data_IF_597698743766
#
_entry.id   IF_597698743766
#
_cell.length_a   1.000
_cell.length_b   1.000
_cell.length_c   1.000
_cell.angle_alpha   90.00
_cell.angle_beta   90.00
_cell.angle_gamma   90.00
#
_symmetry.space_group_name_H-M   'P 1'
#
loop_
_entity.id
_entity.type
_entity.pdbx_description
1 polymer ?
#
# COMPACT_ATOMS: atom_id res chain seq x y z
N UNK A 1 -6.05 -5.96 19.99
CA UNK A 1 -5.85 -4.87 20.58
C UNK A 1 -6.69 -3.53 19.82
N UNK A 2 -7.45 -2.80 20.25
CA UNK A 2 -8.15 -2.20 19.53
C UNK A 2 -7.50 -1.10 19.16
N UNK A 3 -6.79 -0.63 17.93
CA UNK A 3 -6.40 0.27 17.54
C UNK A 3 -7.26 1.62 17.14
N UNK A 4 -6.77 2.71 18.15
CA UNK A 4 -7.26 4.27 18.61
C UNK A 4 -7.51 4.92 17.05
N UNK A 5 -7.85 4.56 16.12
CA UNK A 5 -7.85 6.22 14.96
C UNK A 5 -8.80 7.01 15.63
N UNK A 6 -7.73 8.08 15.06
CA UNK A 6 -9.04 9.90 15.63
C UNK A 6 -9.98 9.45 15.35
N UNK A 7 -11.01 10.23 15.79
CA UNK A 7 -12.41 10.68 15.15
C UNK A 7 -12.31 11.33 14.00
N UNK A 8 -11.27 12.58 13.86
CA UNK A 8 -11.29 13.35 12.66
C UNK A 8 -10.27 12.52 11.76
N UNK A 9 -9.99 11.44 11.66
CA UNK A 9 -9.70 10.92 10.75
C UNK A 9 -10.69 10.23 9.99
N UNK A 10 -12.27 10.33 10.27
CA UNK A 10 -13.03 10.14 9.04
C UNK A 10 -13.74 11.16 8.74
N UNK A 11 -13.26 12.44 8.97
CA UNK A 11 -13.83 13.22 8.32
C UNK A 11 -13.45 13.77 6.58
N UNK A 12 -14.36 13.76 5.97
CA UNK A 12 -14.00 13.69 4.21
C UNK A 12 -13.59 15.31 4.12
N UNK A 13 -12.49 15.48 3.25
CA UNK A 13 -11.65 16.34 2.84
C UNK A 13 -11.18 16.40 1.39
N UNK A 14 -11.12 17.68 0.80
CA UNK A 14 -10.85 17.72 -0.76
C UNK A 14 -9.51 18.72 -0.34
N UNK A 15 -8.50 18.27 -0.72
CA UNK A 15 -7.20 18.92 -1.18
C UNK A 15 -6.41 18.51 -2.16
N UNK A 16 -5.07 19.86 -2.57
CA UNK A 16 -4.65 19.11 -4.19
C UNK A 16 -3.42 19.59 -3.90
N UNK A 17 -2.41 18.88 -4.37
CA UNK A 17 -0.99 18.86 -4.11
C UNK A 17 0.22 19.15 -5.25
N UNK A 18 0.61 19.88 -5.58
CA UNK A 18 1.59 20.32 -6.95
C UNK A 18 2.93 19.89 -6.16
N UNK A 19 3.84 19.04 -7.11
CA UNK A 19 5.19 18.74 -7.08
C UNK A 19 5.67 17.94 -5.19
N UNK A 20 4.23 17.31 -4.91
CA UNK A 20 4.67 16.39 -3.71
C UNK A 20 5.65 15.50 -3.11
N UNK A 21 6.13 15.17 -2.02
CA UNK A 21 6.91 13.84 -2.21
C UNK A 21 6.05 13.23 -1.24
N UNK A 22 5.91 12.09 -1.86
CA UNK A 22 5.13 10.99 -0.71
C UNK A 22 5.20 11.26 0.66
N UNK A 23 6.79 11.08 1.66
CA UNK A 23 6.94 11.09 3.02
C UNK A 23 6.34 12.68 3.27
N UNK A 24 5.96 14.00 2.88
CA UNK A 24 5.73 15.21 2.95
C UNK A 24 4.10 15.14 2.70
N UNK A 25 3.38 13.72 1.68
CA UNK A 25 2.18 13.80 1.99
C UNK A 25 1.97 12.92 3.55
N UNK A 26 2.26 12.00 3.78
CA UNK A 26 2.64 11.16 5.16
C UNK A 26 2.68 12.21 6.37
N UNK A 27 3.81 12.90 6.51
CA UNK A 27 3.89 13.79 7.50
C UNK A 27 2.68 15.17 7.35
N UNK A 28 2.24 15.17 6.59
CA UNK A 28 0.80 16.34 6.67
C UNK A 28 -0.08 15.20 6.99
N UNK A 29 -0.55 14.50 6.77
CA UNK A 29 -1.27 13.80 7.55
C UNK A 29 -1.26 13.27 8.70
N UNK A 30 -0.23 12.87 9.17
CA UNK A 30 0.32 12.73 10.56
C UNK A 30 0.28 14.06 11.59
N UNK A 31 0.47 14.94 10.62
CA UNK A 31 0.01 15.85 11.82
C UNK A 31 -1.21 16.07 12.02
N UNK A 32 -1.91 16.32 11.20
CA UNK A 32 -3.44 16.84 11.24
C UNK A 32 -4.04 15.95 12.11
N UNK A 33 -3.29 14.50 12.46
CA UNK A 33 -3.86 13.49 13.67
C UNK A 33 -3.34 13.72 14.75
N UNK A 34 -2.62 14.71 15.04
CA UNK A 34 -1.35 14.87 15.91
C UNK A 34 -0.34 13.28 16.47
N UNK A 35 0.02 13.10 15.43
CA UNK A 35 0.57 11.86 15.27
C UNK A 35 1.95 11.96 14.77
N UNK A 36 3.43 11.15 15.10
CA UNK A 36 4.63 11.57 14.94
C UNK A 36 4.47 10.20 13.84
N UNK A 37 5.10 11.14 12.68
CA UNK A 37 5.84 9.74 11.21
C UNK A 37 6.70 9.24 11.73
N UNK A 38 6.77 7.74 11.59
CA UNK A 38 7.90 7.25 11.91
C UNK A 38 7.77 6.18 10.17
N UNK A 39 9.10 5.90 9.56
CA UNK A 39 8.80 5.00 8.85
C UNK A 39 10.15 4.01 8.40
N UNK A 40 9.77 3.04 7.16
CA UNK A 40 10.79 1.79 7.57
C UNK A 40 10.87 1.73 5.35
N UNK A 41 12.06 2.08 5.01
CA UNK A 41 12.41 0.97 3.68
C UNK A 41 11.92 2.34 2.70
N UNK A 42 11.11 3.04 3.14
CA UNK A 42 10.39 4.31 2.08
C UNK A 42 11.32 4.59 1.22
N UNK A 43 11.11 4.57 -0.16
CA UNK A 43 11.46 5.37 -1.71
C UNK A 43 10.45 6.33 -1.50
N UNK A 44 11.26 7.45 -0.90
CA UNK A 44 10.42 8.62 -1.28
C UNK A 44 10.27 9.41 -2.71
N UNK A 45 9.00 9.23 -3.19
CA UNK A 45 8.54 9.42 -4.89
C UNK A 45 8.22 11.12 -4.45
N UNK A 46 8.64 11.65 -5.89
CA UNK A 46 8.01 12.97 -5.88
C UNK A 46 6.40 12.75 -7.43
N UNK A 47 5.48 13.46 -7.25
CA UNK A 47 4.15 13.42 -8.06
C UNK A 47 4.13 14.81 -8.21
N UNK A 48 4.08 15.04 -9.62
CA UNK A 48 3.59 16.37 -10.22
C UNK A 48 2.28 16.61 -9.50
N UNK A 49 1.18 15.79 -9.83
CA UNK A 49 0.05 16.06 -8.90
C UNK A 49 -0.74 15.14 -8.22
N UNK A 50 -1.18 15.80 -6.97
CA UNK A 50 -1.88 14.31 -6.18
C UNK A 50 -3.22 15.23 -5.64
N UNK A 51 -4.05 14.91 -5.44
CA UNK A 51 -5.57 15.34 -5.40
C UNK A 51 -6.49 13.99 -4.37
N UNK A 52 -6.53 14.47 -2.91
CA UNK A 52 -7.62 14.31 -2.36
C UNK A 52 -9.21 14.44 -2.60
N UNK A 53 -10.05 13.89 -2.97
CA UNK A 53 -11.44 14.60 -3.83
C UNK A 53 -12.44 13.57 -2.39
N UNK A 54 -12.71 14.41 -1.89
CA UNK A 54 -13.90 13.95 -0.84
C UNK A 54 -13.66 12.83 0.09
N UNK A 55 -12.27 12.46 0.19
CA UNK A 55 -11.89 10.92 0.87
C UNK A 55 -11.64 11.75 2.32
N UNK A 56 -11.98 10.49 3.60
CA UNK A 56 -10.86 10.43 4.64
C UNK A 56 -9.26 10.39 4.77
N UNK A 57 -8.99 10.97 5.48
CA UNK A 57 -7.19 11.77 5.42
C UNK A 57 -6.59 10.26 5.05
N UNK A 58 -7.41 8.88 5.92
CA UNK A 58 -6.40 7.65 6.18
C UNK A 58 -6.77 6.81 4.73
N UNK A 59 -7.83 6.93 4.64
CA UNK A 59 -8.84 6.07 2.84
C UNK A 59 -7.45 6.91 1.91
N UNK A 60 -7.75 8.13 1.74
CA UNK A 60 -6.56 8.74 0.93
C UNK A 60 -5.36 7.87 0.86
N UNK A 61 -5.01 8.25 2.05
CA UNK A 61 -3.49 7.80 2.13
C UNK A 61 -3.39 6.06 1.96
N UNK A 62 -4.20 5.39 2.29
CA UNK A 62 -4.16 4.09 2.01
C UNK A 62 -4.18 3.53 0.44
N UNK A 63 -4.85 4.21 -0.37
CA UNK A 63 -4.99 4.36 -1.76
C UNK A 63 -3.38 5.10 -2.25
N UNK A 64 -2.53 5.38 -1.55
CA UNK A 64 -1.54 5.86 -2.35
C UNK A 64 -0.68 5.12 -1.69
N UNK A 65 -0.53 4.59 -0.26
CA UNK A 65 0.19 3.44 -0.05
C UNK A 65 -0.19 1.69 -0.92
N UNK A 66 -0.78 1.78 -1.06
CA UNK A 66 -1.39 0.87 -2.11
C UNK A 66 -0.41 0.74 -3.66
N UNK A 67 -0.38 1.87 -4.00
CA UNK A 67 0.35 2.07 -5.31
C UNK A 67 1.82 2.28 -5.19
N UNK A 68 2.31 2.68 -4.26
CA UNK A 68 3.99 2.40 -4.00
C UNK A 68 4.15 0.71 -3.02
N UNK A 69 3.14 0.15 -3.27
CA UNK A 69 3.60 -0.71 -2.41
C UNK A 69 3.61 -0.61 -1.17
N UNK A 70 3.48 0.27 -0.66
CA UNK A 70 3.41 0.41 1.36
C UNK A 70 2.12 0.03 1.85
N UNK A 71 2.49 0.21 2.86
CA UNK A 71 1.65 0.53 3.95
C UNK A 71 1.71 1.07 5.11
N UNK A 72 0.28 1.01 5.89
CA UNK A 72 0.45 2.28 7.22
C UNK A 72 -0.01 1.58 8.35
N UNK A 73 0.42 1.47 9.58
CA UNK A 73 -0.30 1.68 10.95
C UNK A 73 -0.36 2.82 12.10
N UNK A 74 -1.17 3.05 12.69
CA UNK A 74 -1.33 3.80 13.36
C UNK A 74 -1.12 3.21 15.18
N UNK A 75 0.01 3.78 15.55
CA UNK A 75 0.02 2.74 17.11
C UNK A 75 1.00 3.55 17.71
N UNK A 76 0.76 3.85 19.09
CA UNK A 76 1.40 4.46 19.98
C UNK A 76 1.83 5.92 19.39
N UNK A 77 0.40 6.55 19.03
CA UNK A 77 0.63 7.78 19.11
C UNK A 77 1.73 8.07 17.91
N UNK A 78 1.57 7.52 16.84
CA UNK A 78 2.73 7.59 15.43
C UNK A 78 1.71 6.73 14.28
N UNK A 79 1.96 7.34 13.09
CA UNK A 79 1.83 6.75 11.91
C UNK A 79 3.35 6.07 11.25
N UNK A 80 3.14 4.96 11.34
CA UNK A 80 4.29 4.04 10.83
C UNK A 80 3.93 3.52 9.70
N UNK A 81 4.55 3.97 8.85
CA UNK A 81 4.72 4.02 7.15
C UNK A 81 6.18 3.40 6.81
N UNK A 82 5.39 1.95 5.82
CA UNK A 82 6.49 1.17 5.72
C UNK A 82 6.81 0.04 3.73
N UNK A 83 7.82 0.26 3.47
CA UNK A 83 7.70 -0.55 1.78
C UNK A 83 7.37 -2.11 2.54
N UNK A 84 7.02 -2.58 2.12
CA UNK A 84 5.89 -4.09 2.28
C UNK A 84 7.46 -4.80 2.44
N UNK A 85 8.04 -4.60 0.83
CA UNK A 85 8.84 -5.68 0.59
C UNK A 85 10.23 -5.52 1.20
N UNK A 86 10.45 -4.67 1.54
CA UNK A 86 11.44 -4.07 3.11
C UNK A 86 11.46 -5.07 4.04
N UNK A 87 9.95 -4.46 4.78
CA UNK A 87 9.96 -5.56 5.71
C UNK A 87 10.21 -6.70 5.19
N UNK A 88 9.64 -7.84 4.29
CA UNK A 88 9.69 -9.18 4.39
C UNK A 88 11.11 -9.81 3.73
N UNK A 89 12.06 -8.68 3.14
CA UNK A 89 13.32 -8.99 3.61
C UNK A 89 14.46 -8.95 4.82
N UNK A 90 13.83 -8.26 5.30
CA UNK A 90 14.57 -8.27 7.18
C UNK A 90 14.49 -9.33 7.50
N UNK A 91 15.84 -9.54 8.67
CA UNK A 91 15.58 -11.27 9.42
C UNK A 91 14.37 -10.97 10.18
N UNK A 92 13.70 -12.42 10.63
CA UNK A 92 12.83 -12.69 11.39
C UNK A 92 13.48 -12.10 12.97
N UNK A 93 12.41 -11.48 13.63
CA UNK A 93 12.62 -11.08 14.45
C UNK A 93 12.04 -12.26 15.87
N UNK A 94 11.48 -12.99 15.06
CA UNK A 94 10.96 -14.32 16.05
C UNK A 94 10.76 -15.69 15.67
N UNK A 95 10.71 -16.52 16.17
CA UNK A 95 10.20 -18.22 15.28
C UNK A 95 9.30 -18.67 16.29
N UNK A 96 7.51 -18.59 15.16
CA UNK A 96 6.31 -19.35 16.04
C UNK A 96 6.67 -21.22 15.87
N UNK A 97 6.95 -21.62 16.87
CA UNK A 97 6.91 -22.95 16.60
C UNK A 97 5.31 -24.02 16.54
N UNK A 98 4.61 -24.10 15.33
CA UNK A 98 3.73 -25.12 15.46
C UNK A 98 4.10 -26.81 15.98
N UNK A 99 3.28 -26.22 17.12
CA UNK A 99 2.70 -27.82 17.34
C UNK A 99 1.20 -28.75 17.36
N UNK A 100 1.05 -30.01 17.31
CA UNK A 100 -0.26 -30.43 16.46
C UNK A 100 -0.94 -30.11 17.84
N UNK A 101 -0.95 -29.08 18.85
CA UNK A 101 -1.58 -28.48 20.01
C UNK A 101 -2.49 -27.19 19.97
N UNK A 102 -1.43 -26.79 18.58
CA UNK A 102 -1.92 -25.56 18.06
C UNK A 102 -2.79 -25.50 16.95
N UNK A 103 -4.09 -24.76 16.83
CA UNK A 103 -4.82 -24.81 15.67
C UNK A 103 -4.06 -23.67 14.68
N UNK A 104 -3.54 -24.48 13.90
CA UNK A 104 -2.77 -23.80 12.30
C UNK A 104 -4.14 -24.20 11.44
N UNK A 105 -4.36 -23.01 10.69
CA UNK A 105 -4.73 -23.25 9.57
C UNK A 105 -3.88 -22.64 8.35
N UNK A 106 -3.71 -23.45 7.50
CA UNK A 106 -2.98 -22.89 6.20
C UNK A 106 -3.71 -22.74 4.71
N UNK A 107 -4.06 -21.57 4.26
CA UNK A 107 -4.39 -21.73 3.46
C UNK A 107 -3.86 -20.75 1.99
N UNK A 108 -3.48 -21.84 0.59
CA UNK A 108 -2.60 -21.11 -0.09
C UNK A 108 -4.14 -21.33 -1.55
N UNK A 109 -4.32 -20.28 -1.92
CA UNK A 109 -5.14 -19.52 -3.24
C UNK A 109 -4.63 -19.47 -4.58
N UNK A 110 -3.10 -20.04 -4.67
CA UNK A 110 -2.21 -18.80 -5.90
C UNK A 110 -2.87 -19.10 -7.01
N UNK A 111 -3.81 -20.19 -7.33
CA UNK A 111 -3.98 -20.65 -8.32
C UNK A 111 -5.46 -19.27 -8.63
N UNK A 112 -6.00 -18.35 -7.89
CA UNK A 112 -6.24 -17.54 -7.77
C UNK A 112 -5.46 -16.14 -8.17
N UNK A 113 -4.50 -16.17 -7.99
CA UNK A 113 -3.31 -14.82 -7.78
C UNK A 113 -3.43 -14.46 -9.11
N UNK A 114 -3.16 -13.09 -8.97
CA UNK A 114 -2.69 -12.58 -10.75
C UNK A 114 -1.32 -12.75 -10.95
N UNK A 115 -0.66 -12.79 -12.07
CA UNK A 115 0.43 -13.19 -12.60
C UNK A 115 1.08 -11.56 -13.01
N UNK A 116 0.44 -10.68 -13.67
CA UNK A 116 0.60 -9.27 -13.72
C UNK A 116 -0.71 -7.88 -13.55
N UNK A 117 -0.05 -6.86 -13.50
CA UNK A 117 -1.26 -6.05 -13.37
C UNK A 117 -0.81 -5.19 -14.60
N UNK A 118 -1.93 -4.29 -15.05
CA UNK A 118 -2.07 -3.09 -15.57
C UNK A 118 -2.71 -2.38 -14.62
N UNK A 119 -1.85 -0.75 -14.49
CA UNK A 119 -2.41 0.71 -14.13
C UNK A 119 -2.60 1.77 -15.59
N UNK A 120 -4.10 1.82 -15.55
CA UNK A 120 -4.58 2.52 -17.26
C UNK A 120 -5.21 3.73 -16.86
N UNK A 121 -4.71 4.81 -16.94
CA UNK A 121 -5.10 6.20 -17.34
C UNK A 121 -4.91 7.03 -18.69
N UNK A 122 -5.51 7.24 -19.22
CA UNK A 122 -5.80 8.43 -20.46
C UNK A 122 -4.58 7.92 -21.71
N UNK A 123 -3.75 7.04 -21.92
CA UNK A 123 -2.71 7.35 -22.83
C UNK A 123 -1.53 6.71 -22.25
N UNK A 124 -1.49 6.68 -20.85
CA UNK A 124 -0.60 5.65 -20.20
C UNK A 124 -1.17 4.16 -19.44
N UNK A 125 -0.33 3.05 -19.90
CA UNK A 125 -0.56 1.68 -19.38
C UNK A 125 0.58 1.45 -18.67
N UNK A 126 0.89 1.58 -17.63
CA UNK A 126 1.98 0.96 -16.62
C UNK A 126 1.62 -0.36 -16.65
N UNK A 127 2.60 -1.60 -16.72
CA UNK A 127 2.84 -2.89 -16.65
C UNK A 127 4.04 -3.85 -15.74
N UNK A 128 3.53 -4.46 -14.68
CA UNK A 128 3.99 -5.50 -14.30
C UNK A 128 4.09 -6.76 -14.05
N UNK A 129 5.03 -7.59 -14.70
CA UNK A 129 5.13 -9.10 -14.21
C UNK A 129 5.38 -9.63 -13.44
N UNK A 130 4.35 -10.45 -12.66
CA UNK A 130 5.49 -10.96 -11.03
C UNK A 130 6.39 -12.18 -11.57
N UNK A 131 7.53 -12.44 -11.49
CA UNK A 131 8.52 -13.27 -11.89
C UNK A 131 7.75 -15.11 -11.32
N UNK A 132 7.77 -15.89 -11.97
CA UNK A 132 6.73 -16.78 -11.81
C UNK A 132 5.38 -17.00 -12.30
N UNK A 133 4.82 -15.71 -12.21
CA UNK A 133 3.27 -15.55 -12.18
C UNK A 133 2.76 -16.16 -13.21
N UNK A 134 1.07 -16.28 -12.76
CA UNK A 134 0.28 -16.96 -14.24
C UNK A 134 -0.23 -16.25 -15.15
N UNK A 135 -0.75 -16.48 -16.02
CA UNK A 135 -1.28 -15.73 -17.23
C UNK A 135 -2.64 -14.97 -16.75
N UNK A 136 -3.05 -14.52 -15.28
CA UNK A 136 -4.15 -13.81 -15.07
C UNK A 136 -3.63 -12.53 -14.92
N UNK A 137 -4.41 -11.48 -15.42
CA UNK A 137 -4.14 -10.16 -15.34
C UNK A 137 -4.96 -9.40 -14.97
N UNK A 138 -4.54 -8.88 -13.51
CA UNK A 138 -5.24 -7.52 -12.83
C UNK A 138 -5.21 -6.43 -13.95
N UNK A 139 -6.31 -5.85 -14.46
CA UNK A 139 -6.16 -4.42 -15.17
C UNK A 139 -6.88 -3.49 -14.31
N UNK A 140 -6.51 -1.88 -13.97
CA UNK A 140 -7.08 -1.15 -13.34
C UNK A 140 -7.19 0.15 -13.66
N UNK A 141 -7.99 0.98 -13.87
CA UNK A 141 -8.47 2.11 -14.44
C UNK A 141 -7.98 2.92 -13.43
N UNK A 142 -6.95 4.14 -13.17
CA UNK A 142 -6.62 4.66 -12.06
C UNK A 142 -7.60 6.18 -12.58
N UNK A 143 -8.47 6.84 -11.37
CA UNK A 143 -9.21 7.91 -11.75
C UNK A 143 -8.32 9.42 -11.75
N UNK A 144 -7.07 9.12 -11.94
CA UNK A 144 -6.44 10.32 -11.69
C UNK A 144 -5.21 9.82 -12.77
N UNK A 145 -3.93 10.92 -13.51
CA UNK A 145 -3.58 11.49 -14.36
C UNK A 145 -2.21 10.67 -13.75
N UNK A 146 -1.25 9.57 -14.51
CA UNK A 146 0.15 9.47 -14.26
C UNK A 146 1.42 10.20 -15.03
N UNK A 147 1.82 10.79 -14.57
CA UNK A 147 3.46 11.53 -14.44
C UNK A 147 4.20 11.21 -16.18
N UNK A 148 4.27 9.61 -16.07
CA UNK A 148 5.41 9.38 -16.94
C UNK A 148 4.97 7.57 -16.72
N UNK A 149 5.86 6.41 -17.52
CA UNK A 149 5.34 5.34 -17.63
C UNK A 149 6.47 5.13 -16.50
N UNK A 150 7.22 5.66 -15.80
CA UNK A 150 7.54 4.79 -14.31
C UNK A 150 6.77 5.16 -13.78
N UNK A 151 5.90 5.97 -13.40
CA UNK A 151 5.11 5.91 -12.18
C UNK A 151 4.17 5.13 -12.49
N UNK A 152 3.98 5.28 -13.92
CA UNK A 152 2.36 4.18 -14.70
C UNK A 152 3.03 2.71 -14.02
N UNK A 153 4.06 2.07 -14.17
CA UNK A 153 4.64 0.62 -13.76
C UNK A 153 4.62 -0.03 -12.39
N UNK A 154 5.19 1.44 -11.72
CA UNK A 154 5.28 1.41 -10.25
C UNK A 154 4.09 1.25 -9.49
N UNK A 155 3.16 1.87 -10.00
CA UNK A 155 1.84 1.80 -9.68
C UNK A 155 1.13 0.40 -10.05
N UNK A 156 1.35 -0.52 -11.26
CA UNK A 156 0.95 -1.61 -11.37
C UNK A 156 1.88 -2.64 -10.72
N UNK A 157 3.24 -2.63 -10.26
CA UNK A 157 3.64 -3.43 -9.65
C UNK A 157 3.13 -3.31 -8.20
N UNK A 158 2.40 -2.21 -7.28
CA UNK A 158 2.10 -1.95 -5.95
C UNK A 158 0.18 -2.47 -6.30
N UNK A 159 -0.28 -2.04 -7.39
CA UNK A 159 -1.64 -3.01 -7.66
C UNK A 159 -1.60 -4.48 -7.39
N UNK A 160 -0.83 -4.95 -8.17
CA UNK A 160 -0.10 -6.42 -8.15
C UNK A 160 -0.09 -7.17 -6.77
N UNK A 161 0.75 -6.49 -6.37
CA UNK A 161 1.27 -6.69 -4.57
C UNK A 161 0.20 -6.56 -3.88
N UNK A 162 -0.55 -5.74 -4.04
CA UNK A 162 -2.06 -5.32 -3.13
C UNK A 162 -3.20 -6.52 -3.23
N UNK A 163 -3.36 -6.95 -5.11
CA UNK A 163 -4.13 -8.19 -5.20
C UNK A 163 -3.97 -9.49 -4.52
N UNK A 164 -2.56 -9.94 -4.43
CA UNK A 164 -2.34 -10.74 -4.14
C UNK A 164 -1.83 -10.99 -2.73
N UNK A 165 -2.09 -10.09 -1.77
CA UNK A 165 -2.13 -9.82 0.03
C UNK A 165 -2.65 -11.40 0.17
N UNK A 166 -3.31 -11.87 -0.23
CA UNK A 166 -4.33 -12.86 0.63
C UNK A 166 -4.19 -14.22 -0.38
N UNK A 167 -3.43 -14.43 -1.53
CA UNK A 167 -3.39 -15.85 -1.83
C UNK A 167 -2.94 -16.75 -0.69
N UNK A 168 -2.20 -15.97 0.15
CA UNK A 168 -1.77 -17.22 0.50
C UNK A 168 -1.73 -16.91 2.38
N UNK A 169 -2.42 -17.62 3.23
CA UNK A 169 -2.70 -16.99 4.41
C UNK A 169 -2.50 -18.38 5.67
N UNK A 170 -1.31 -17.66 6.53
CA UNK A 170 -1.66 -18.83 8.08
C UNK A 170 -2.11 -17.94 9.10
N UNK A 171 -3.19 -19.24 9.87
CA UNK A 171 -3.63 -18.48 10.95
C UNK A 171 -3.50 -19.30 12.32
N UNK A 172 -3.37 -18.99 13.03
CA UNK A 172 -2.97 -19.45 14.46
C UNK A 172 -3.81 -19.27 15.66
#
# INVERSE_FOLDING_TARGET
>A
RAYSVPQSAKDKRSKSWEKVKFLQLAQEIAGRHSLTLETYGITDQTYDYVEQNNLADFAFFQNRCTLEGAAFLVYDGKLVVYDEAYMESQQPVDTITITPANDFEYRDEGTNAYGSAEAVNGGLTGTFAAPNGGDKVLRRILPFRMTDQSEADRFAKGLLRDANKNATVGTL
#
